data_IF_999422742695
#
_entry.id   IF_999422742695
#
_cell.length_a   1.000
_cell.length_b   1.000
_cell.length_c   1.000
_cell.angle_alpha   90.00
_cell.angle_beta   90.00
_cell.angle_gamma   90.00
#
_symmetry.space_group_name_H-M   'P 1'
#
loop_
_entity.id
_entity.type
_entity.pdbx_description
1 polymer ?
#
# COMPACT_ATOMS: atom_id res chain seq x y z
N UNK A 1 -19.59 -19.70 -4.87
CA UNK A 1 -18.43 -20.40 -4.80
C UNK A 1 -18.06 -19.42 -6.10
N UNK A 2 -16.93 -18.74 -5.47
CA UNK A 2 -15.99 -17.89 -6.70
C UNK A 2 -15.59 -18.28 -7.98
N UNK A 3 -16.67 -17.64 -8.96
CA UNK A 3 -16.06 -17.89 -10.30
C UNK A 3 -14.27 -17.56 -10.66
N UNK A 4 -13.72 -17.27 -9.86
CA UNK A 4 -12.59 -16.68 -10.29
C UNK A 4 -11.96 -16.87 -9.15
N UNK A 5 -10.66 -17.10 -8.65
CA UNK A 5 -9.34 -16.58 -8.06
C UNK A 5 -8.46 -15.33 -8.20
N UNK A 6 -8.53 -14.21 -7.49
CA UNK A 6 -7.25 -13.52 -8.04
C UNK A 6 -5.95 -13.23 -7.01
N UNK A 7 -5.04 -13.20 -7.27
CA UNK A 7 -3.46 -12.78 -6.84
C UNK A 7 -3.01 -11.46 -6.80
N UNK A 8 -2.54 -10.50 -5.61
CA UNK A 8 -2.10 -9.33 -5.90
C UNK A 8 -0.97 -9.65 -6.70
N UNK A 9 -0.99 -8.52 -7.80
CA UNK A 9 0.27 -8.38 -8.41
C UNK A 9 1.38 -7.34 -8.37
N UNK A 10 0.90 -6.29 -7.34
CA UNK A 10 1.77 -5.47 -6.79
C UNK A 10 1.35 -4.31 -6.01
N UNK A 11 2.05 -3.73 -5.35
CA UNK A 11 1.32 -2.67 -4.62
C UNK A 11 0.04 -1.74 -4.65
N UNK A 12 -0.34 -0.90 -3.66
CA UNK A 12 -1.46 -0.56 -3.85
C UNK A 12 -1.39 0.75 -4.25
N UNK A 13 -1.61 1.17 -5.50
CA UNK A 13 -1.85 3.06 -5.76
C UNK A 13 -2.76 3.68 -5.85
N UNK A 14 -2.59 4.94 -5.60
CA UNK A 14 -3.76 5.75 -5.36
C UNK A 14 -4.41 5.54 -6.86
N UNK A 15 -5.54 5.75 -7.02
CA UNK A 15 -6.73 6.08 -7.51
C UNK A 15 -6.87 7.24 -8.81
N UNK A 16 -6.88 7.52 -9.98
CA UNK A 16 -6.72 8.60 -10.90
C UNK A 16 -8.02 9.08 -10.51
N UNK A 17 -8.16 10.53 -10.14
CA UNK A 17 -9.42 11.36 -10.60
C UNK A 17 -10.50 10.76 -11.25
N UNK A 18 -9.76 10.52 -12.78
CA UNK A 18 -10.82 9.98 -13.80
C UNK A 18 -10.96 8.18 -13.26
N UNK A 19 -11.01 7.17 -12.14
CA UNK A 19 -11.22 6.48 -11.91
C UNK A 19 -12.32 6.83 -10.35
N UNK A 20 -12.09 7.61 -9.51
CA UNK A 20 -13.15 7.79 -8.21
C UNK A 20 -14.43 7.22 -8.21
N UNK A 21 -14.77 7.02 -9.50
CA UNK A 21 -16.14 6.34 -9.42
C UNK A 21 -16.46 5.18 -9.99
N UNK A 22 -15.24 4.33 -9.86
CA UNK A 22 -15.26 2.73 -9.87
C UNK A 22 -15.12 2.19 -8.78
N UNK A 23 -15.74 1.06 -8.54
CA UNK A 23 -16.04 0.48 -7.25
C UNK A 23 -14.84 0.13 -6.49
N UNK A 24 -13.92 -0.52 -7.10
CA UNK A 24 -12.49 -0.68 -6.29
C UNK A 24 -11.52 0.60 -5.61
N UNK A 25 -12.42 2.13 -6.35
CA UNK A 25 -11.85 3.00 -6.09
C UNK A 25 -12.53 4.13 -5.00
N UNK A 26 -14.10 3.40 -4.59
CA UNK A 26 -15.00 4.30 -3.89
C UNK A 26 -14.22 4.23 -2.19
N UNK A 27 -14.13 3.02 -2.01
CA UNK A 27 -14.01 2.78 -0.57
C UNK A 27 -12.66 3.34 -0.33
N UNK A 28 -11.50 3.31 -0.50
CA UNK A 28 -10.38 4.22 0.32
C UNK A 28 -9.56 4.82 -0.65
N UNK A 29 -9.80 5.14 -2.29
CA UNK A 29 -9.55 6.16 -3.26
C UNK A 29 -8.30 5.20 -3.69
N UNK A 30 -7.55 3.84 -3.28
CA UNK A 30 -6.37 3.33 -3.57
C UNK A 30 -6.92 1.86 -4.02
N UNK A 31 -6.64 1.11 -5.32
CA UNK A 31 -6.63 0.18 -6.18
C UNK A 31 -5.34 -0.79 -5.94
N UNK A 32 -5.79 -2.08 -5.93
CA UNK A 32 -4.13 -3.13 -6.14
C UNK A 32 -4.25 -3.61 -7.27
N UNK A 33 -3.35 -4.14 -8.23
CA UNK A 33 -3.06 -4.63 -9.25
C UNK A 33 -3.81 -5.90 -9.17
N UNK A 34 -4.45 -7.11 -9.57
CA UNK A 34 -4.85 -8.39 -9.60
C UNK A 34 -4.33 -9.10 -10.91
N UNK A 35 -4.23 -10.16 -10.79
CA UNK A 35 -3.86 -11.11 -11.85
C UNK A 35 -4.48 -12.19 -11.64
N UNK A 36 -6.08 -12.44 -12.58
CA UNK A 36 -6.55 -13.73 -11.65
C UNK A 36 -7.06 -14.43 -12.84
N UNK A 37 -7.53 -16.24 -12.30
CA UNK A 37 -7.87 -16.78 -13.05
C UNK A 37 -8.92 -17.25 -13.04
N UNK A 38 -9.90 -17.93 -14.29
CA UNK A 38 -11.03 -18.44 -13.99
C UNK A 38 -10.88 -19.81 -13.02
N UNK A 39 -11.22 -20.25 -12.10
CA UNK A 39 -11.71 -21.56 -11.61
C UNK A 39 -11.97 -22.55 -12.67
N UNK A 40 -11.66 -23.69 -12.08
CA UNK A 40 -11.72 -25.14 -13.06
C UNK A 40 -13.21 -25.60 -13.53
N UNK A 41 -14.41 -24.80 -13.17
CA UNK A 41 -15.90 -25.42 -13.40
C UNK A 41 -16.46 -24.38 -13.50
N UNK A 42 -15.81 -23.32 -14.31
CA UNK A 42 -16.55 -22.23 -15.11
C UNK A 42 -16.54 -22.88 -16.04
N UNK A 43 -17.60 -22.22 -16.98
CA UNK A 43 -18.03 -22.81 -18.31
C UNK A 43 -17.27 -22.07 -19.46
N UNK A 44 -17.11 -22.35 -20.26
CA UNK A 44 -16.58 -21.93 -21.69
C UNK A 44 -16.99 -20.83 -22.15
N UNK A 45 -18.10 -20.68 -22.26
CA UNK A 45 -19.36 -19.41 -22.45
C UNK A 45 -19.37 -18.36 -21.60
N UNK A 46 -19.29 -18.80 -20.41
CA UNK A 46 -19.45 -17.92 -19.07
C UNK A 46 -18.01 -16.96 -19.60
N UNK A 47 -17.06 -17.87 -19.43
CA UNK A 47 -15.09 -17.08 -19.68
C UNK A 47 -15.57 -16.08 -20.74
N UNK A 48 -16.02 -16.65 -21.92
CA UNK A 48 -16.25 -15.97 -23.54
C UNK A 48 -16.67 -14.37 -23.23
N UNK A 49 -17.82 -14.53 -22.24
CA UNK A 49 -18.45 -13.36 -22.35
C UNK A 49 -18.49 -12.22 -20.93
N UNK A 50 -17.57 -12.71 -20.45
CA UNK A 50 -16.90 -12.54 -18.83
C UNK A 50 -15.29 -11.70 -19.21
N UNK A 51 -15.12 -10.70 -18.53
CA UNK A 51 -13.86 -9.96 -18.46
C UNK A 51 -13.30 -10.10 -16.84
N UNK A 52 -12.13 -11.28 -16.84
CA UNK A 52 -11.70 -10.90 -15.37
C UNK A 52 -11.40 -9.27 -14.97
N UNK A 53 -11.29 -8.98 -13.44
CA UNK A 53 -11.04 -7.77 -13.16
C UNK A 53 -9.20 -7.64 -12.91
N UNK A 54 -9.18 -6.28 -12.98
CA UNK A 54 -7.62 -6.34 -13.47
C UNK A 54 -7.18 -5.68 -12.21
N UNK A 55 -7.84 -4.65 -11.55
CA UNK A 55 -8.07 -4.21 -10.21
C UNK A 55 -8.90 -4.02 -9.04
N UNK A 56 -8.52 -4.66 -7.81
CA UNK A 56 -9.14 -4.87 -7.14
C UNK A 56 -9.34 -3.58 -5.68
N UNK A 57 -9.67 -3.63 -4.82
CA UNK A 57 -10.14 -2.62 -4.14
C UNK A 57 -8.97 -2.54 -2.84
N UNK A 58 -8.05 -2.23 -2.39
CA UNK A 58 -6.79 -2.77 -1.77
C UNK A 58 -7.30 -2.82 0.19
N UNK A 59 -6.97 -3.63 0.71
CA UNK A 59 -7.25 -3.97 2.08
C UNK A 59 -6.53 -3.75 2.80
N UNK A 60 -5.28 -3.58 2.47
CA UNK A 60 -4.19 -3.40 3.34
C UNK A 60 -3.57 -2.37 3.13
N UNK A 61 -4.48 -1.29 3.70
CA UNK A 61 -3.78 0.24 3.43
C UNK A 61 -2.79 0.60 4.43
N UNK A 62 -3.43 0.49 6.02
CA UNK A 62 -2.65 1.28 7.07
C UNK A 62 -1.12 0.60 7.59
N UNK A 63 -0.73 -1.00 6.79
CA UNK A 63 0.44 -1.22 6.46
C UNK A 63 1.51 -0.73 5.55
N UNK A 64 1.04 -0.14 4.70
CA UNK A 64 1.57 0.70 3.53
C UNK A 64 2.22 2.11 4.14
N UNK A 65 0.91 3.10 4.80
CA UNK A 65 1.61 4.37 4.95
C UNK A 65 2.19 4.28 6.33
N UNK A 66 1.50 2.92 7.16
CA UNK A 66 2.87 2.82 8.83
C UNK A 66 4.41 2.85 8.19
N UNK A 67 4.96 2.43 6.98
CA UNK A 67 6.11 1.62 6.34
C UNK A 67 6.80 2.96 5.82
N UNK A 68 5.69 3.85 5.11
CA UNK A 68 6.64 4.95 4.44
C UNK A 68 6.56 6.22 5.54
N UNK A 69 5.50 6.07 6.30
CA UNK A 69 5.86 7.24 7.59
C UNK A 69 7.52 6.62 8.14
N UNK A 70 7.30 5.27 8.88
CA UNK A 70 8.38 5.01 9.40
C UNK A 70 9.98 5.12 9.04
N UNK A 71 10.20 5.05 7.56
CA UNK A 71 11.10 5.44 6.64
C UNK A 71 11.46 7.26 6.44
N UNK A 72 10.28 7.72 6.68
CA UNK A 72 11.21 8.83 6.83
C UNK A 72 11.62 9.65 7.79
N UNK A 73 10.49 9.16 8.80
CA UNK A 73 10.56 9.96 10.02
C UNK A 73 11.88 9.41 10.96
N UNK A 74 12.55 8.35 10.85
CA UNK A 74 13.24 7.88 11.29
C UNK A 74 14.67 8.68 10.94
N UNK A 75 15.17 9.30 10.18
CA UNK A 75 16.08 10.09 9.81
C UNK A 75 16.08 11.56 11.13
N UNK A 76 14.99 11.68 10.70
CA UNK A 76 14.34 13.38 11.78
C UNK A 76 14.54 12.85 13.52
N UNK A 77 14.78 11.76 13.76
CA UNK A 77 14.42 11.10 15.18
C UNK A 77 16.11 10.62 15.10
N UNK A 78 16.65 10.19 14.54
CA UNK A 78 18.42 9.91 14.62
C UNK A 78 19.16 11.43 14.56
N UNK A 79 18.98 12.07 14.36
CA UNK A 79 19.30 13.49 14.16
C UNK A 79 19.25 14.20 15.50
N UNK A 80 17.97 14.43 16.06
CA UNK A 80 17.87 14.49 17.54
C UNK A 80 18.51 14.11 18.51
N UNK A 81 18.52 12.82 18.12
CA UNK A 81 19.05 12.31 19.28
C UNK A 81 20.67 12.44 19.03
N UNK A 82 21.44 12.55 17.86
CA UNK A 82 22.96 13.06 17.77
C UNK A 82 23.03 14.37 18.56
N UNK A 83 21.69 15.26 18.29
CA UNK A 83 22.43 16.81 18.44
C UNK A 83 22.20 16.56 19.95
N UNK A 84 21.06 16.01 20.88
CA UNK A 84 21.12 15.82 22.02
C UNK A 84 22.44 15.33 22.87
N UNK A 85 23.32 14.17 21.92
CA UNK A 85 24.31 13.55 22.46
C UNK A 85 25.34 14.62 22.44
N UNK A 86 25.91 15.29 21.32
CA UNK A 86 26.39 16.40 21.16
C UNK A 86 26.21 17.56 22.62
N UNK A 87 25.32 18.23 22.27
CA UNK A 87 24.62 18.73 23.50
C UNK A 87 25.08 18.60 24.75
N UNK A 88 24.65 17.51 25.29
CA UNK A 88 25.43 16.82 26.69
C UNK A 88 26.84 16.96 26.88
N UNK A 89 27.39 16.37 25.93
CA UNK A 89 28.84 16.25 25.28
C UNK A 89 29.68 17.55 25.68
N UNK A 90 29.30 18.54 25.02
CA UNK A 90 29.45 20.16 25.24
C UNK A 90 28.90 20.48 26.95
N UNK A 91 28.24 20.46 27.14
CA UNK A 91 27.66 20.87 28.45
C UNK A 91 28.63 20.30 29.63
N UNK A 92 28.83 18.74 28.96
CA UNK A 92 30.22 17.74 30.40
C UNK A 92 31.25 18.88 30.26
N UNK A 93 31.84 19.62 28.91
CA UNK A 93 33.27 20.51 28.71
C UNK A 93 33.39 21.72 29.24
N UNK A 94 32.25 22.14 29.41
CA UNK A 94 32.40 23.61 29.79
C UNK A 94 32.13 23.70 31.12
N UNK A 95 31.73 22.58 32.37
CA UNK A 95 31.24 22.71 33.33
C UNK A 95 32.40 21.74 34.22
N UNK A 96 33.39 21.42 33.18
CA UNK A 96 34.66 20.35 34.16
C UNK A 96 35.65 21.27 33.77
#
# INVERSE_FOLDING_TARGET
MSKYTCEPQGLCIACDSTESWLEYCQENGYKQPVECEWNKDVEKEYKDKHSLPRFVTCSNLDDFEHRAFLRNHLAFIILGCIAFAVYIWRRKRLYA
#
